data_IF_875529003300
#
_entry.id   IF_875529003300
#
_cell.length_a   1.000
_cell.length_b   1.000
_cell.length_c   1.000
_cell.angle_alpha   90.00
_cell.angle_beta   90.00
_cell.angle_gamma   90.00
#
_symmetry.space_group_name_H-M   'P 1'
#
loop_
_entity.id
_entity.type
_entity.pdbx_description
1 polymer ?
#
# COMPACT_ATOMS: atom_id res chain seq x y z
N UNK A 1 13.42 21.21 44.67
CA UNK A 1 13.96 19.32 44.60
C UNK A 1 13.20 19.17 43.84
N UNK A 2 11.52 19.62 43.45
CA UNK A 2 10.77 18.25 42.90
C UNK A 2 11.14 18.55 41.47
N UNK A 3 11.59 19.92 40.97
CA UNK A 3 11.92 19.82 39.71
C UNK A 3 13.05 19.00 38.70
N UNK A 4 13.57 18.69 39.31
CA UNK A 4 15.24 18.07 38.55
C UNK A 4 14.98 16.51 38.23
N UNK A 5 13.90 15.96 38.70
CA UNK A 5 14.12 14.33 38.83
C UNK A 5 13.08 14.20 37.81
N UNK A 6 12.18 14.51 37.42
CA UNK A 6 11.42 14.49 36.19
C UNK A 6 11.90 14.33 35.02
N UNK A 7 12.99 15.42 34.98
CA UNK A 7 13.86 15.46 33.85
C UNK A 7 14.84 14.02 33.26
N UNK A 8 15.07 13.31 34.50
CA UNK A 8 15.70 12.26 34.14
C UNK A 8 14.93 10.79 33.92
N UNK A 9 13.80 10.93 34.74
CA UNK A 9 12.48 9.72 33.74
C UNK A 9 12.37 9.93 32.87
N UNK A 10 11.98 11.23 32.26
CA UNK A 10 11.03 10.96 31.00
C UNK A 10 11.44 10.01 29.95
N UNK A 11 13.00 10.44 29.70
CA UNK A 11 13.29 8.50 28.63
C UNK A 11 13.44 7.58 28.95
N UNK A 12 12.95 7.17 30.35
CA UNK A 12 13.25 5.96 30.58
C UNK A 12 11.54 5.24 30.59
N UNK A 13 10.49 6.30 31.02
CA UNK A 13 8.99 5.83 30.67
C UNK A 13 9.25 6.13 28.89
N UNK A 14 9.94 7.01 28.05
CA UNK A 14 9.29 6.76 26.60
C UNK A 14 10.47 5.51 26.34
N UNK A 15 10.89 5.01 26.65
CA UNK A 15 11.95 3.89 26.20
C UNK A 15 11.07 2.53 26.01
N UNK A 16 10.36 2.06 26.50
CA UNK A 16 9.25 0.71 26.19
C UNK A 16 8.47 1.11 24.78
N UNK A 17 7.99 2.49 24.58
CA UNK A 17 7.40 2.48 23.61
C UNK A 17 8.11 2.91 21.99
N UNK A 18 9.16 3.12 22.27
CA UNK A 18 9.84 2.85 20.80
C UNK A 18 10.53 1.82 20.32
N UNK A 19 10.85 0.76 21.47
CA UNK A 19 11.32 -0.63 21.33
C UNK A 19 10.66 -1.28 20.13
N UNK A 20 9.49 -1.45 20.72
CA UNK A 20 8.66 -2.22 19.63
C UNK A 20 9.12 -1.72 17.90
N UNK A 21 8.93 -0.23 18.26
CA UNK A 21 8.94 0.16 16.24
C UNK A 21 10.49 0.02 15.63
N UNK A 22 11.00 -0.59 16.56
CA UNK A 22 13.00 -1.17 15.98
C UNK A 22 12.92 -2.01 15.24
N UNK A 23 13.49 -1.95 14.05
CA UNK A 23 13.90 -3.45 13.55
C UNK A 23 14.90 -4.44 14.11
N UNK A 24 14.86 -5.80 13.98
CA UNK A 24 15.71 -6.44 14.85
C UNK A 24 16.92 -6.23 15.07
N UNK A 25 17.93 -5.91 13.93
CA UNK A 25 19.23 -5.41 13.89
C UNK A 25 19.39 -3.96 14.60
N UNK A 26 18.36 -2.87 14.97
CA UNK A 26 18.27 -1.53 15.47
C UNK A 26 18.45 -2.30 17.18
N UNK A 27 17.47 -3.32 17.34
CA UNK A 27 17.72 -3.44 18.20
C UNK A 27 19.00 -4.67 19.15
N UNK A 28 19.40 -5.77 18.33
CA UNK A 28 20.80 -5.97 18.68
C UNK A 28 21.60 -5.09 18.64
N UNK A 29 22.25 -3.74 17.85
CA UNK A 29 23.09 -2.56 17.92
C UNK A 29 22.47 -2.35 19.72
N UNK A 30 21.26 -1.68 20.01
CA UNK A 30 20.98 -1.00 21.18
C UNK A 30 21.74 -2.28 22.54
N UNK A 31 21.19 -3.45 22.33
CA UNK A 31 21.57 -4.21 23.11
C UNK A 31 22.66 -4.30 23.57
N UNK A 32 23.74 -4.64 22.47
CA UNK A 32 25.32 -4.54 22.58
C UNK A 32 25.60 -3.49 23.03
N UNK A 33 25.06 -2.17 22.66
CA UNK A 33 25.97 -0.56 23.44
C UNK A 33 25.38 -0.57 25.02
N UNK A 34 23.99 -1.35 25.46
CA UNK A 34 23.70 -1.38 26.43
C UNK A 34 25.17 -1.84 27.50
N UNK A 35 24.92 -3.05 26.62
CA UNK A 35 26.43 -4.20 27.42
C UNK A 35 27.34 -3.59 27.34
N UNK A 36 27.65 -2.69 26.55
CA UNK A 36 29.12 -2.13 26.71
C UNK A 36 29.27 -1.21 27.77
N UNK A 37 27.99 -0.30 28.05
CA UNK A 37 27.97 0.67 29.05
C UNK A 37 27.85 -0.19 30.66
N UNK A 38 27.03 -1.07 30.74
CA UNK A 38 26.97 -1.75 31.92
C UNK A 38 28.43 -2.62 32.09
N UNK A 39 29.36 -2.84 31.19
CA UNK A 39 30.46 -3.43 31.30
C UNK A 39 31.85 -2.35 31.83
N UNK A 40 31.58 -1.09 31.42
CA UNK A 40 32.36 0.44 31.37
C UNK A 40 31.74 0.61 33.19
N UNK A 41 30.74 0.59 33.41
CA UNK A 41 30.75 0.44 34.70
C UNK A 41 31.04 -0.13 36.01
N UNK A 42 30.40 -1.14 35.80
CA UNK A 42 31.15 -2.48 36.89
C UNK A 42 32.61 -2.84 36.68
N UNK A 43 33.35 -2.37 35.41
CA UNK A 43 34.57 -2.29 35.26
C UNK A 43 35.51 -1.40 35.98
N UNK A 44 34.98 -0.29 36.71
CA UNK A 44 35.28 0.86 37.51
C UNK A 44 35.49 0.46 38.59
N UNK A 45 34.69 -0.75 39.29
CA UNK A 45 34.61 -0.91 40.68
C UNK A 45 35.46 -2.25 41.27
N UNK A 46 36.36 -2.49 40.65
CA UNK A 46 37.24 -4.03 41.08
C UNK A 46 38.78 -3.82 40.72
N UNK A 47 39.71 -2.98 42.08
CA UNK A 47 40.58 -3.59 42.21
C UNK A 47 40.49 -3.86 44.31
N UNK A 48 40.02 -4.66 44.67
CA UNK A 48 40.91 -5.08 45.78
C UNK A 48 40.80 -6.68 45.70
N UNK A 49 42.50 -6.52 45.63
CA UNK A 49 43.30 -7.41 46.37
C UNK A 49 43.00 -8.27 47.36
N UNK A 50 42.00 -9.24 47.34
CA UNK A 50 41.62 -10.20 48.92
C UNK A 50 42.26 -11.52 48.62
N UNK A 51 43.40 -11.17 49.52
CA UNK A 51 43.82 -12.76 50.23
C UNK A 51 43.00 -13.78 50.45
N UNK A 52 43.99 -15.30 49.88
CA UNK A 52 43.36 -16.31 50.67
C UNK A 52 43.62 -16.46 51.34
N UNK A 53 42.83 -17.57 52.08
CA UNK A 53 43.04 -18.83 52.81
C UNK A 53 42.60 -20.44 52.69
N UNK A 54 43.21 -21.00 53.56
CA UNK A 54 43.39 -22.27 52.62
C UNK A 54 42.06 -23.33 53.73
N UNK A 55 41.77 -24.24 52.46
CA UNK A 55 41.41 -25.68 53.13
C UNK A 55 40.39 -25.86 54.51
N UNK A 56 39.72 -27.14 53.72
CA UNK A 56 39.87 -28.41 54.50
C UNK A 56 38.22 -29.03 54.11
N UNK A 57 38.27 -30.11 53.19
CA UNK A 57 38.16 -31.59 53.37
C UNK A 57 36.61 -31.83 53.74
N UNK A 58 36.35 -32.73 52.82
CA UNK A 58 35.86 -33.99 52.99
C UNK A 58 34.73 -34.53 52.19
N UNK A 59 34.88 -35.59 51.40
CA UNK A 59 33.84 -36.68 51.30
C UNK A 59 33.18 -36.64 50.02
N UNK A 60 32.60 -36.70 49.06
CA UNK A 60 33.28 -38.47 48.45
C UNK A 60 32.00 -39.24 48.04
N UNK A 61 31.86 -39.50 46.68
CA UNK A 61 31.43 -40.25 46.04
C UNK A 61 29.90 -40.79 45.92
N UNK A 62 29.22 -41.29 44.92
CA UNK A 62 28.86 -41.20 43.23
C UNK A 62 27.48 -41.77 42.56
N UNK A 63 27.77 -40.88 41.52
CA UNK A 63 26.90 -41.91 40.31
C UNK A 63 26.60 -43.32 40.35
N UNK A 64 25.17 -43.42 39.50
CA UNK A 64 24.85 -44.25 38.49
C UNK A 64 23.45 -44.08 38.18
N UNK A 65 22.99 -43.90 36.99
CA UNK A 65 23.07 -44.61 35.97
C UNK A 65 21.25 -45.36 35.68
N UNK A 66 20.85 -44.69 34.69
CA UNK A 66 19.32 -45.26 33.94
C UNK A 66 19.03 -46.64 34.44
N UNK A 67 17.21 -46.77 33.60
CA UNK A 67 17.19 -47.39 33.36
C UNK A 67 15.24 -47.62 33.14
N UNK A 68 14.99 -47.71 32.22
CA UNK A 68 13.01 -48.11 31.97
C UNK A 68 12.02 -49.25 33.02
N UNK A 69 11.25 -48.88 32.98
CA UNK A 69 9.97 -49.89 32.23
C UNK A 69 9.06 -50.04 33.50
N UNK A 70 8.32 -49.88 32.65
CA UNK A 70 6.50 -50.34 32.67
C UNK A 70 5.97 -50.56 34.05
N UNK A 71 3.98 -50.17 33.93
CA UNK A 71 2.69 -51.28 34.38
C UNK A 71 2.27 -50.72 34.03
N UNK A 72 0.70 -51.94 33.46
CA UNK A 72 -0.13 -51.65 32.86
C UNK A 72 -1.41 -50.83 33.80
N UNK A 73 -2.05 -50.08 32.50
CA UNK A 73 -3.67 -50.72 32.81
C UNK A 73 -4.40 -50.14 33.59
N UNK A 74 -5.74 -49.61 33.40
CA UNK A 74 -7.10 -49.86 33.51
C UNK A 74 -7.92 -49.01 32.34
N UNK A 75 -8.64 -49.52 31.81
CA UNK A 75 -9.55 -49.39 30.81
C UNK A 75 -11.24 -49.18 31.22
N UNK A 76 -11.52 -48.06 30.72
CA UNK A 76 -13.03 -47.15 30.90
C UNK A 76 -13.68 -47.16 29.89
N UNK A 77 -15.12 -47.84 29.35
CA UNK A 77 -15.59 -47.52 27.84
C UNK A 77 -17.01 -46.73 28.50
N UNK A 78 -17.55 -46.16 27.64
CA UNK A 78 -18.82 -45.80 26.70
C UNK A 78 -18.72 -44.53 25.68
N UNK A 79 -18.66 -44.65 24.75
CA UNK A 79 -19.92 -44.85 23.68
C UNK A 79 -20.44 -43.18 23.52
N UNK A 80 -20.47 -42.97 22.04
CA UNK A 80 -21.34 -41.96 21.19
C UNK A 80 -22.81 -42.33 21.37
N UNK A 81 -23.75 -41.18 20.56
CA UNK A 81 -24.76 -41.88 19.61
C UNK A 81 -24.55 -40.56 18.67
N UNK A 82 -25.18 -40.91 17.98
CA UNK A 82 -25.19 -40.40 15.88
C UNK A 82 -26.26 -39.65 16.04
N UNK A 83 -26.41 -38.52 14.56
CA UNK A 83 -27.31 -38.28 13.42
C UNK A 83 -28.61 -39.33 13.79
N UNK A 84 -29.61 -38.90 13.27
CA UNK A 84 -29.93 -38.04 12.19
C UNK A 84 -31.57 -37.34 12.27
N UNK A 85 -32.21 -36.70 11.12
CA UNK A 85 -33.22 -36.42 10.50
C UNK A 85 -34.85 -35.61 10.77
N UNK A 86 -34.87 -34.04 10.52
CA UNK A 86 -35.93 -33.57 9.89
C UNK A 86 -37.55 -33.57 10.45
N UNK A 87 -37.72 -32.40 10.71
CA UNK A 87 -39.23 -32.25 10.33
C UNK A 87 -39.16 -30.75 10.26
N UNK A 88 -39.72 -29.94 8.89
CA UNK A 88 -40.54 -28.66 8.83
C UNK A 88 -42.03 -28.54 9.29
N UNK A 89 -42.54 -27.39 10.13
CA UNK A 89 -43.26 -26.90 8.80
C UNK A 89 -43.49 -25.22 9.25
N UNK A 90 -43.27 -24.24 8.37
CA UNK A 90 -43.18 -22.99 8.06
C UNK A 90 -44.67 -22.36 9.14
N UNK A 91 -44.65 -21.35 9.87
CA UNK A 91 -45.60 -20.06 9.97
C UNK A 91 -44.41 -18.69 9.63
N UNK A 92 -45.91 -17.80 9.10
CA UNK A 92 -45.28 -16.24 8.83
C UNK A 92 -44.32 -15.63 9.86
N UNK A 93 -43.55 -14.40 9.00
CA UNK A 93 -43.95 -13.00 9.37
C UNK A 93 -43.48 -11.90 10.35
N UNK A 94 -42.51 -12.06 10.96
CA UNK A 94 -42.06 -10.44 11.48
C UNK A 94 -40.98 -9.88 11.11
N UNK A 95 -41.18 -8.62 10.71
CA UNK A 95 -40.05 -7.79 10.03
C UNK A 95 -39.97 -7.00 12.07
N UNK A 96 -38.65 -6.53 12.24
CA UNK A 96 -38.30 -5.00 12.83
C UNK A 96 -37.06 -4.10 12.33
N UNK A 97 -37.78 -3.25 11.38
CA UNK A 97 -36.91 -1.64 11.62
C UNK A 97 -35.64 -1.71 11.87
N UNK A 98 -34.63 -1.11 11.10
CA UNK A 98 -33.62 -0.18 11.59
C UNK A 98 -33.66 0.35 12.96
N UNK A 99 -32.82 0.48 13.25
CA UNK A 99 -32.04 1.42 14.34
C UNK A 99 -31.59 2.51 13.43
N UNK A 100 -32.04 3.82 13.95
CA UNK A 100 -32.07 4.86 13.91
C UNK A 100 -29.99 5.94 13.79
N UNK A 101 -30.08 6.72 12.71
CA UNK A 101 -29.35 7.67 12.76
C UNK A 101 -28.70 8.54 13.80
N UNK A 102 -27.57 8.49 14.83
CA UNK A 102 -26.75 8.98 15.95
C UNK A 102 -25.61 10.18 15.54
N UNK A 103 -25.81 10.77 14.82
CA UNK A 103 -24.86 12.19 14.75
C UNK A 103 -23.95 12.17 16.18
N UNK A 104 -23.11 11.74 16.08
CA UNK A 104 -21.64 12.26 16.92
C UNK A 104 -20.48 12.99 16.37
N UNK A 105 -20.52 14.04 15.91
CA UNK A 105 -19.74 14.96 15.00
C UNK A 105 -18.18 14.28 16.22
N UNK A 106 -17.92 13.23 15.50
CA UNK A 106 -15.97 13.12 15.84
C UNK A 106 -15.05 13.51 14.68
N UNK A 107 -14.51 14.90 14.44
CA UNK A 107 -13.80 15.60 13.85
C UNK A 107 -13.10 15.01 12.70
N UNK A 108 -13.26 15.43 11.58
CA UNK A 108 -12.28 13.93 10.32
C UNK A 108 -10.32 15.08 10.52
N UNK A 109 -10.01 14.77 11.49
CA UNK A 109 -8.70 14.89 11.21
C UNK A 109 -8.64 14.34 9.83
N UNK A 110 -8.40 15.58 8.92
CA UNK A 110 -8.12 15.39 7.22
C UNK A 110 -6.94 15.29 7.74
N UNK A 111 -6.12 13.65 6.52
CA UNK A 111 -4.86 13.52 6.25
C UNK A 111 -4.51 13.90 5.07
N UNK A 112 -4.36 15.92 5.21
CA UNK A 112 -4.19 16.39 3.68
C UNK A 112 -2.51 16.19 3.67
N UNK A 113 -1.81 15.65 3.09
CA UNK A 113 -0.75 15.97 2.56
C UNK A 113 -0.16 17.30 1.91
N UNK A 114 0.84 18.21 2.73
CA UNK A 114 0.94 19.51 2.44
C UNK A 114 1.60 19.42 1.61
N UNK A 115 1.45 20.30 0.28
CA UNK A 115 2.45 20.85 -1.12
C UNK A 115 4.08 20.88 -1.06
N UNK A 116 4.39 20.45 0.39
CA UNK A 116 5.92 20.48 0.50
C UNK A 116 6.29 18.76 0.46
N UNK A 117 5.54 17.97 0.97
CA UNK A 117 5.73 16.27 1.01
C UNK A 117 5.51 15.85 -0.06
N UNK A 118 5.63 16.11 -1.47
CA UNK A 118 5.32 14.84 -2.66
C UNK A 118 5.71 15.69 -3.62
N UNK A 119 5.97 15.19 -4.98
CA UNK A 119 6.75 15.88 -5.66
C UNK A 119 5.88 15.70 -6.84
N UNK A 120 5.00 14.57 -7.05
CA UNK A 120 4.16 15.07 -8.20
C UNK A 120 3.11 14.08 -7.36
N UNK A 121 1.23 14.73 -8.27
CA UNK A 121 0.16 13.69 -7.79
C UNK A 121 -0.42 13.41 -8.60
N UNK A 122 -0.83 11.82 -8.45
CA UNK A 122 -1.53 11.05 -9.50
C UNK A 122 -3.06 10.85 -9.07
N UNK A 123 -4.14 10.67 -9.85
CA UNK A 123 -5.47 10.66 -9.61
C UNK A 123 -5.93 9.35 -9.78
N UNK A 124 -6.25 8.47 -8.49
CA UNK A 124 -6.80 7.11 -8.76
C UNK A 124 -8.11 6.56 -9.68
N UNK A 125 -7.80 5.82 -10.45
CA UNK A 125 -9.41 5.96 -11.83
C UNK A 125 -10.28 4.98 -10.51
N UNK A 126 -10.75 5.30 -9.88
CA UNK A 126 -12.01 4.60 -8.83
C UNK A 126 -12.95 4.08 -9.65
N UNK A 127 -13.30 4.58 -10.86
CA UNK A 127 -14.54 3.91 -11.47
C UNK A 127 -14.03 3.06 -12.39
N UNK A 128 -12.92 2.52 -12.55
CA UNK A 128 -12.21 1.49 -13.28
C UNK A 128 -11.32 0.56 -12.17
N UNK A 129 -11.26 0.75 -10.89
CA UNK A 129 -11.29 -0.36 -10.41
C UNK A 129 -11.36 0.36 -8.35
N UNK A 130 -12.77 -0.01 -8.63
CA UNK A 130 -13.85 0.28 -7.61
C UNK A 130 -13.31 -0.40 -6.01
N UNK A 131 -12.93 -1.71 -6.27
CA UNK A 131 -12.26 -2.29 -4.93
C UNK A 131 -11.02 -1.79 -4.39
N UNK A 132 -10.07 -1.94 -5.47
CA UNK A 132 -8.93 -1.14 -4.87
C UNK A 132 -8.63 -0.09 -4.55
N UNK A 133 -9.63 0.84 -5.58
CA UNK A 133 -9.60 2.25 -4.33
C UNK A 133 -10.20 2.62 -3.24
N UNK A 134 -11.35 1.81 -3.02
CA UNK A 134 -11.94 1.50 -1.88
C UNK A 134 -11.17 1.00 -0.55
N UNK A 135 -9.84 0.09 -1.06
CA UNK A 135 -8.83 -0.37 -0.14
C UNK A 135 -7.91 0.98 0.26
N UNK A 136 -7.45 0.90 -0.70
CA UNK A 136 -6.24 2.25 -0.65
C UNK A 136 -7.14 3.73 0.16
N UNK A 137 -8.68 3.96 -0.27
CA UNK A 137 -8.66 4.98 0.43
C UNK A 137 -9.05 4.38 2.30
N UNK A 138 -9.86 3.31 2.57
CA UNK A 138 -9.53 3.25 3.99
C UNK A 138 -8.43 2.76 4.58
N UNK A 139 -7.51 2.35 3.80
CA UNK A 139 -5.84 2.24 4.39
C UNK A 139 -5.48 3.22 4.85
N UNK A 140 -5.32 4.68 4.00
CA UNK A 140 -5.41 6.02 4.23
C UNK A 140 -6.31 6.34 5.76
N UNK A 141 -6.92 6.50 5.49
CA UNK A 141 -7.81 6.92 6.46
C UNK A 141 -7.47 5.99 8.02
N UNK A 142 -7.11 4.67 7.86
CA UNK A 142 -6.42 4.24 9.05
C UNK A 142 -5.07 4.63 9.47
N UNK A 143 -4.42 5.62 8.39
CA UNK A 143 -4.00 6.48 9.20
C UNK A 143 -2.27 5.98 7.91
N UNK A 144 -2.65 4.81 7.02
CA UNK A 144 -1.45 4.76 5.85
C UNK A 144 -0.81 5.93 5.59
N UNK A 145 0.04 6.08 4.52
CA UNK A 145 0.57 7.49 3.78
C UNK A 145 -0.18 7.21 2.88
N UNK A 146 -0.61 8.20 2.33
CA UNK A 146 -1.25 8.19 1.10
C UNK A 146 -0.19 8.83 0.13
N UNK A 147 1.17 9.26 0.49
CA UNK A 147 2.24 8.92 0.09
C UNK A 147 3.22 8.33 -0.77
N UNK A 148 3.31 7.61 -1.80
CA UNK A 148 4.57 6.72 -2.26
C UNK A 148 5.55 7.06 -2.68
N UNK A 149 6.63 7.23 -2.09
CA UNK A 149 8.14 6.79 -2.27
C UNK A 149 8.75 5.99 -3.42
N UNK A 150 8.87 6.26 -4.25
CA UNK A 150 8.98 5.24 -5.03
C UNK A 150 10.55 4.28 -4.95
N UNK A 151 10.44 2.94 -4.40
CA UNK A 151 11.44 1.98 -4.22
C UNK A 151 11.44 0.61 -5.03
N UNK A 152 11.95 0.91 -5.95
CA UNK A 152 11.40 -0.42 -6.74
C UNK A 152 12.20 -1.50 -6.19
N UNK A 153 13.39 -1.26 -5.92
CA UNK A 153 14.51 -2.28 -5.55
C UNK A 153 14.29 -2.76 -4.14
N UNK A 154 13.20 -2.09 -2.86
CA UNK A 154 13.00 -2.82 -1.74
C UNK A 154 11.55 -3.40 -2.37
N UNK A 155 10.92 -3.76 -3.50
CA UNK A 155 9.63 -4.39 -3.47
C UNK A 155 9.24 -5.50 -3.10
N UNK A 156 10.53 -6.75 -3.45
CA UNK A 156 10.22 -7.99 -3.13
C UNK A 156 10.36 -8.19 -1.66
N UNK A 157 11.39 -7.69 -0.90
CA UNK A 157 11.59 -7.52 0.56
C UNK A 157 10.06 -7.02 1.21
N UNK A 158 9.42 -6.01 0.80
CA UNK A 158 8.27 -5.21 0.96
C UNK A 158 7.31 -6.51 1.37
N UNK A 159 7.00 -7.07 0.44
CA UNK A 159 5.98 -7.87 -0.38
C UNK A 159 5.96 -8.85 0.84
N UNK A 160 7.29 -9.32 0.69
CA UNK A 160 7.33 -10.79 1.55
C UNK A 160 6.64 -9.98 3.39
N UNK A 161 7.47 -9.18 3.76
CA UNK A 161 6.96 -8.54 4.88
C UNK A 161 5.29 -8.25 5.01
N UNK A 162 5.03 -7.71 4.21
CA UNK A 162 3.75 -7.51 3.94
C UNK A 162 2.82 -8.46 4.21
N UNK A 163 2.98 -9.25 3.69
CA UNK A 163 2.14 -10.70 3.16
C UNK A 163 2.76 -11.93 3.89
N UNK A 164 3.17 -11.38 5.20
CA UNK A 164 3.80 -12.81 6.29
C UNK A 164 2.61 -13.31 6.96
N UNK A 165 2.32 -14.55 6.70
CA UNK A 165 1.29 -14.88 7.74
C UNK A 165 -0.23 -14.70 6.97
N UNK A 166 -0.24 -14.46 6.64
CA UNK A 166 -1.68 -13.94 5.67
C UNK A 166 -1.88 -14.82 4.49
N UNK A 167 -2.71 -15.99 4.51
CA UNK A 167 -3.02 -16.97 3.92
C UNK A 167 -3.54 -16.37 2.36
N UNK A 168 -3.41 -17.39 1.46
CA UNK A 168 -3.65 -16.92 0.38
C UNK A 168 -5.59 -17.33 -0.14
N UNK A 169 -6.21 -16.60 -0.28
CA UNK A 169 -7.97 -16.72 -0.87
C UNK A 169 -7.66 -17.37 -2.09
N UNK A 170 -8.47 -18.07 -2.34
CA UNK A 170 -8.77 -18.75 -3.93
C UNK A 170 -9.74 -17.84 -4.34
N UNK A 171 -10.03 -17.01 -5.58
CA UNK A 171 -10.73 -15.98 -5.98
C UNK A 171 -9.73 -14.84 -5.60
N UNK A 172 -9.34 -14.40 -4.98
CA UNK A 172 -8.86 -13.11 -4.53
C UNK A 172 -7.45 -13.45 -4.40
N UNK A 173 -6.83 -11.70 -4.96
CA UNK A 173 -5.52 -11.28 -4.60
C UNK A 173 -5.46 -10.49 -3.15
N UNK A 174 -4.40 -10.63 -2.88
CA UNK A 174 -4.24 -9.64 -1.83
C UNK A 174 -3.61 -8.56 -2.39
N UNK A 175 -4.18 -7.70 -1.91
CA UNK A 175 -3.44 -5.71 -2.06
C UNK A 175 -2.60 -5.85 -1.41
N UNK A 176 -1.86 -4.75 -1.35
CA UNK A 176 -1.29 -4.15 -0.27
C UNK A 176 -1.39 -2.42 -0.35
N UNK A 177 -1.48 -1.57 0.76
CA UNK A 177 -1.31 -0.36 0.98
C UNK A 177 -0.66 -0.13 2.35
N UNK A 178 0.35 1.08 2.29
CA UNK A 178 1.34 1.34 1.08
C UNK A 178 1.93 0.28 0.20
N UNK A 179 1.81 0.09 -1.10
CA UNK A 179 2.51 -0.55 -2.11
C UNK A 179 3.86 -0.83 -1.68
N UNK A 180 4.13 -2.29 -2.16
CA UNK A 180 5.46 -3.00 -2.03
C UNK A 180 6.24 -2.11 -2.86
N UNK A 181 6.19 -1.47 -3.53
CA UNK A 181 6.94 -0.90 -4.92
C UNK A 181 7.31 0.74 -4.09
N UNK A 182 6.87 1.33 -2.97
CA UNK A 182 7.15 2.35 -2.04
C UNK A 182 8.08 2.12 -0.77
N UNK A 183 8.48 2.91 -0.68
CA UNK A 183 9.30 3.00 0.76
C UNK A 183 8.17 2.92 2.13
N UNK A 184 7.36 3.51 2.38
CA UNK A 184 6.17 3.14 2.85
C UNK A 184 5.76 1.96 3.10
N UNK A 185 5.91 1.00 1.64
CA UNK A 185 5.26 -0.33 2.29
C UNK A 185 6.03 -1.13 3.03
N UNK A 186 5.69 -2.45 3.05
CA UNK A 186 6.56 -3.81 3.93
C UNK A 186 5.52 -3.97 5.12
N UNK A 187 6.40 -4.07 6.39
CA UNK A 187 5.55 -4.98 7.57
C UNK A 187 4.30 -4.21 7.74
N UNK A 188 4.34 -2.97 7.88
CA UNK A 188 2.96 -2.03 8.48
C UNK A 188 1.84 -2.18 7.05
N UNK A 189 2.06 -2.48 5.87
CA UNK A 189 1.09 -2.71 4.64
C UNK A 189 -0.87 -2.88 5.13
N UNK A 190 -1.83 -2.09 5.11
CA UNK A 190 -2.73 -2.87 5.30
C UNK A 190 -3.06 -3.46 3.90
N UNK A 191 -3.90 -5.04 3.99
CA UNK A 191 -3.95 -5.79 3.18
C UNK A 191 -5.60 -5.96 3.19
N UNK A 192 -5.95 -5.83 1.66
CA UNK A 192 -7.10 -6.55 1.54
C UNK A 192 -7.35 -8.07 0.30
N UNK A 193 -8.29 -8.52 0.42
CA UNK A 193 -8.95 -9.36 -0.52
C UNK A 193 -9.49 -8.38 -1.65
N UNK A 194 -8.99 -8.88 -2.73
CA UNK A 194 -9.71 -7.67 -4.10
C UNK A 194 -9.75 -8.92 -4.61
N UNK A 195 -10.83 -9.09 -5.57
CA UNK A 195 -10.86 -9.51 -6.87
C UNK A 195 -9.71 -9.22 -7.99
N UNK A 196 -8.98 -10.50 -8.71
CA UNK A 196 -7.85 -10.09 -9.24
C UNK A 196 -8.48 -9.24 -10.79
N UNK A 197 -9.79 -9.02 -10.97
CA UNK A 197 -9.33 -8.84 -12.04
C UNK A 197 -9.24 -7.24 -11.69
N UNK A 198 -9.91 -6.49 -10.76
CA UNK A 198 -9.97 -5.14 -10.37
C UNK A 198 -8.50 -4.81 -9.87
N UNK A 199 -7.85 -5.97 -8.87
CA UNK A 199 -6.10 -5.23 -8.32
C UNK A 199 -5.32 -5.48 -9.46
N UNK A 200 -5.18 -6.62 -10.42
CA UNK A 200 -4.43 -6.62 -11.66
C UNK A 200 -4.70 -5.58 -12.74
N UNK A 201 -5.98 -5.31 -12.49
CA UNK A 201 -6.31 -3.84 -13.79
C UNK A 201 -5.45 -2.60 -13.06
N UNK A 202 -6.07 -2.22 -11.92
CA UNK A 202 -5.13 -1.11 -10.60
C UNK A 202 -3.46 -1.13 -10.79
N UNK A 203 -2.84 -2.52 -10.39
CA UNK A 203 -1.29 -2.74 -10.80
C UNK A 203 -1.00 -2.16 -11.68
N UNK A 204 -1.48 -2.81 -12.69
CA UNK A 204 -0.99 -2.59 -14.04
C UNK A 204 -1.02 -1.27 -14.85
N UNK A 205 -2.27 -0.20 -14.84
CA UNK A 205 -2.06 1.01 -14.06
C UNK A 205 -1.58 1.57 -13.49
N UNK A 206 -1.79 1.54 -12.44
CA UNK A 206 0.17 2.26 -11.40
C UNK A 206 1.19 1.93 -11.86
N UNK A 207 1.80 0.60 -12.55
CA UNK A 207 2.92 0.34 -13.15
C UNK A 207 3.31 1.05 -14.44
N UNK A 208 2.37 0.80 -15.25
CA UNK A 208 2.34 2.00 -16.67
C UNK A 208 2.27 3.48 -15.86
N UNK A 209 1.73 4.33 -14.82
CA UNK A 209 1.41 5.22 -14.58
C UNK A 209 3.16 5.73 -14.08
N UNK A 210 3.44 4.90 -13.08
CA UNK A 210 4.48 5.22 -12.75
C UNK A 210 6.27 5.04 -12.89
N UNK A 211 5.75 4.23 -14.53
CA UNK A 211 7.15 4.06 -15.19
C UNK A 211 8.36 4.98 -15.21
N UNK A 212 7.73 6.13 -15.73
CA UNK A 212 8.69 7.46 -16.07
C UNK A 212 9.07 8.03 -15.35
N UNK A 213 8.78 7.51 -13.73
CA UNK A 213 9.38 8.31 -12.26
C UNK A 213 10.34 7.88 -11.73
N UNK A 214 11.78 8.10 -11.48
CA UNK A 214 12.97 7.41 -10.83
C UNK A 214 12.36 7.11 -9.71
N UNK A 215 13.31 6.37 -8.89
CA UNK A 215 13.04 6.22 -7.42
C UNK A 215 13.62 7.09 -6.61
N UNK A 216 12.87 7.69 -6.00
CA UNK A 216 12.94 8.81 -4.66
C UNK A 216 11.74 9.44 -4.84
N UNK A 217 11.35 9.10 -6.24
CA UNK A 217 9.72 10.54 -6.36
C UNK A 217 8.55 9.84 -5.65
N UNK A 218 8.37 11.37 -4.93
CA UNK A 218 7.30 11.45 -4.14
C UNK A 218 5.95 11.37 -4.57
N UNK A 219 5.46 10.49 -4.46
CA UNK A 219 3.66 10.51 -5.58
C UNK A 219 2.96 10.52 -4.40
N UNK A 220 2.23 11.44 -4.29
CA UNK A 220 0.31 11.88 -3.83
C UNK A 220 -0.43 11.04 -4.69
N UNK A 221 -1.12 10.12 -3.70
CA UNK A 221 -2.29 9.11 -4.27
C UNK A 221 -3.59 9.78 -4.14
N UNK A 222 -4.40 10.45 -5.13
CA UNK A 222 -5.88 11.58 -4.56
C UNK A 222 -6.47 10.19 -5.46
N UNK A 223 -7.35 10.13 -4.22
CA UNK A 223 -8.92 8.88 -4.62
C UNK A 223 -10.15 9.22 -4.74
N UNK A 224 -9.88 10.85 -5.36
CA UNK A 224 -11.05 11.37 -5.44
C UNK A 224 -11.62 10.90 -6.88
N UNK A 225 -12.87 10.15 -6.73
CA UNK A 225 -13.76 9.50 -8.52
C UNK A 225 -14.01 10.85 -9.02
N UNK A 226 -12.94 11.44 -8.93
CA UNK A 226 -13.08 12.80 -10.64
C UNK A 226 -13.91 14.35 -9.76
N UNK A 227 -14.04 14.59 -8.35
CA UNK A 227 -14.15 15.47 -7.52
C UNK A 227 -13.83 16.54 -6.99
N UNK A 228 -12.40 16.74 -7.49
CA UNK A 228 -11.38 17.64 -6.87
C UNK A 228 -10.75 18.55 -7.85
N UNK A 229 -11.67 19.27 -8.19
CA UNK A 229 -11.57 20.62 -8.53
C UNK A 229 -11.84 22.07 -7.30
N UNK A 230 -12.50 21.12 -6.46
CA UNK A 230 -13.16 22.08 -5.26
C UNK A 230 -12.13 22.01 -3.88
N UNK A 231 -11.14 21.45 -3.63
CA UNK A 231 -10.30 21.58 -2.80
C UNK A 231 -8.84 22.25 -2.94
N UNK A 232 -8.90 23.21 -4.84
CA UNK A 232 -7.90 24.03 -4.73
C UNK A 232 -8.26 25.68 -4.82
N UNK A 233 -9.68 25.61 -4.51
CA UNK A 233 -10.05 27.08 -4.87
C UNK A 233 -10.07 27.87 -3.15
N UNK A 234 -9.66 27.66 -2.09
CA UNK A 234 -9.94 28.23 -0.91
C UNK A 234 -8.76 28.61 -0.18
N UNK A 235 -7.19 28.86 -1.40
CA UNK A 235 -6.24 29.46 -1.00
C UNK A 235 -5.94 29.87 -2.65
N UNK A 236 -6.60 30.88 -2.78
CA UNK A 236 -6.40 32.28 -3.44
C UNK A 236 -7.17 32.95 -3.47
N UNK A 237 -6.89 34.20 -2.24
CA UNK A 237 -7.20 35.39 -2.62
C UNK A 237 -7.46 36.25 -1.37
N UNK A 238 -6.44 36.93 -0.76
CA UNK A 238 -5.45 37.71 0.22
C UNK A 238 -4.25 38.22 -0.64
N UNK A 239 -4.04 38.73 -1.29
CA UNK A 239 -2.44 40.11 -1.19
C UNK A 239 -3.22 40.54 -2.81
N UNK A 240 -4.11 41.43 -2.98
CA UNK A 240 -3.97 42.90 -3.78
C UNK A 240 -3.20 43.67 -3.17
N UNK A 241 -1.95 44.16 -3.78
CA UNK A 241 -1.91 45.56 -3.54
C UNK A 241 -0.06 45.94 -3.99
N UNK A 242 -0.02 45.71 -5.31
CA UNK A 242 -0.56 46.64 -6.30
C UNK A 242 0.50 47.62 -6.86
N UNK A 243 0.50 47.83 -8.03
CA UNK A 243 1.02 48.68 -9.00
C UNK A 243 0.36 48.55 -10.43
N UNK A 244 0.31 50.17 -11.19
CA UNK A 244 -0.72 50.32 -11.60
C UNK A 244 -0.29 50.37 -13.04
N UNK A 245 -1.46 50.36 -14.12
CA UNK A 245 -1.64 50.47 -15.42
C UNK A 245 -1.43 51.02 -15.98
N UNK A 246 -0.33 50.81 -17.39
CA UNK A 246 -0.96 51.98 -18.63
C UNK A 246 -1.03 51.03 -20.13
N UNK A 247 -2.55 51.57 -20.95
CA UNK A 247 -2.74 51.05 -21.97
C UNK A 247 -3.22 52.23 -22.86
N UNK A 248 -2.11 51.79 -23.97
CA UNK A 248 -3.06 52.38 -25.40
C UNK A 248 -2.53 51.38 -26.61
N UNK A 249 -3.86 51.34 -27.30
CA UNK A 249 -3.80 50.58 -28.50
C UNK A 249 -4.31 52.15 -29.69
N UNK A 250 -4.01 52.06 -30.62
CA UNK A 250 -4.47 51.11 -31.60
C UNK A 250 -3.48 51.49 -33.07
N UNK A 251 -3.30 50.81 -34.13
CA UNK A 251 -4.68 49.70 -34.93
C UNK A 251 -3.92 49.80 -35.72
N UNK A 252 -4.55 48.29 -36.85
CA UNK A 252 -5.06 47.60 -37.98
C UNK A 252 -3.81 47.60 -39.32
N UNK A 253 -3.95 46.37 -39.31
CA UNK A 253 -3.82 45.88 -41.20
C UNK A 253 -3.76 44.30 -40.73
N UNK A 254 -4.06 43.71 -41.36
CA UNK A 254 -4.86 43.33 -42.54
C UNK A 254 -4.59 42.19 -42.84
N UNK A 255 -5.17 40.84 -43.50
CA UNK A 255 -5.18 39.37 -43.83
C UNK A 255 -4.71 37.97 -43.25
N UNK A 256 -5.17 37.06 -43.67
CA UNK A 256 -6.65 36.99 -44.58
C UNK A 256 -6.98 35.30 -43.89
N UNK A 257 -8.08 35.20 -44.13
CA UNK A 257 -9.41 33.96 -44.26
C UNK A 257 -8.38 32.33 -44.48
N UNK A 258 -9.11 31.14 -43.47
CA UNK A 258 -9.53 30.19 -44.09
C UNK A 258 -9.83 29.56 -45.10
N UNK A 259 -9.77 28.02 -45.43
CA UNK A 259 -10.71 27.47 -45.31
C UNK A 259 -10.51 25.98 -44.68
N UNK A 260 -11.34 25.55 -43.53
CA UNK A 260 -11.59 24.41 -43.21
C UNK A 260 -12.34 23.73 -44.34
N UNK A 261 -12.06 22.35 -44.75
CA UNK A 261 -12.44 21.90 -46.00
C UNK A 261 -13.39 20.80 -45.31
N UNK A 262 -14.87 20.58 -44.76
CA UNK A 262 -15.87 19.91 -44.52
C UNK A 262 -15.90 19.05 -45.96
N UNK A 263 -15.58 17.49 -45.96
CA UNK A 263 -16.76 16.84 -47.14
C UNK A 263 -17.60 15.81 -46.67
N UNK A 264 -18.76 15.46 -46.36
CA UNK A 264 -19.37 14.58 -46.52
C UNK A 264 -19.30 13.04 -46.68
N UNK A 265 -20.34 12.76 -45.84
CA UNK A 265 -20.76 11.22 -45.64
C UNK A 265 -20.90 10.21 -47.08
N UNK A 266 -20.38 9.33 -47.07
CA UNK A 266 -20.41 7.72 -47.34
C UNK A 266 -21.29 7.48 -48.96
N UNK A 267 -21.06 6.19 -49.99
CA UNK A 267 -20.78 5.28 -49.15
C UNK A 267 -19.48 4.20 -49.53
N UNK A 268 -18.93 3.29 -49.12
CA UNK A 268 -18.44 2.06 -49.04
C UNK A 268 -17.79 2.17 -50.36
N UNK A 269 -16.07 1.81 -50.35
CA UNK A 269 -15.27 1.04 -51.26
C UNK A 269 -14.73 0.00 -50.57
N UNK A 270 -15.24 -1.32 -51.12
CA UNK A 270 -14.66 -2.86 -50.41
C UNK A 270 -13.13 -2.68 -51.03
N UNK A 271 -12.36 -2.46 -50.46
CA UNK A 271 -11.35 -2.95 -50.70
C UNK A 271 -10.68 -4.49 -50.32
N UNK A 272 -10.28 -5.60 -51.02
CA UNK A 272 -10.44 -6.92 -50.94
C UNK A 272 -9.17 -6.97 -49.55
N UNK A 273 -9.76 -7.53 -48.53
CA UNK A 273 -8.75 -7.59 -47.45
C UNK A 273 -7.98 -9.20 -47.39
N UNK A 274 -6.43 -8.76 -47.70
CA UNK A 274 -5.65 -10.05 -47.23
C UNK A 274 -5.65 -10.10 -45.89
N UNK A 275 -5.89 -10.67 -44.94
CA UNK A 275 -5.85 -10.94 -43.49
C UNK A 275 -4.12 -10.64 -42.86
N UNK A 276 -4.23 -9.15 -43.25
CA UNK A 276 -2.57 -8.66 -42.33
C UNK A 276 -2.98 -9.24 -40.59
N UNK A 277 -2.07 -9.69 -40.06
CA UNK A 277 -2.16 -10.00 -38.87
C UNK A 277 -0.60 -9.77 -38.32
N UNK A 278 -1.22 -8.90 -36.84
CA UNK A 278 0.31 -8.49 -36.64
C UNK A 278 0.60 -9.42 -35.32
N UNK A 279 1.45 -9.67 -35.05
CA UNK A 279 1.81 -10.42 -33.25
C UNK A 279 1.76 -9.46 -32.34
N UNK A 280 2.24 -8.20 -32.49
CA UNK A 280 2.00 -7.77 -31.10
C UNK A 280 2.32 -5.82 -31.91
N UNK A 281 2.04 -5.06 -30.53
CA UNK A 281 2.31 -3.77 -31.22
C UNK A 281 3.66 -3.66 -31.50
N UNK A 282 4.65 -4.04 -31.26
CA UNK A 282 6.01 -3.31 -31.83
C UNK A 282 6.03 -4.08 -33.31
N UNK A 283 5.49 -5.16 -34.11
CA UNK A 283 5.42 -5.62 -35.17
C UNK A 283 4.33 -4.16 -36.00
N UNK A 284 3.82 -3.82 -35.27
CA UNK A 284 2.62 -2.57 -35.98
C UNK A 284 3.42 -1.53 -35.86
N UNK A 285 4.40 -1.04 -35.00
CA UNK A 285 5.15 0.35 -34.96
C UNK A 285 6.37 -0.21 -36.19
N UNK A 286 6.92 -1.39 -35.80
CA UNK A 286 8.13 -1.67 -36.84
C UNK A 286 7.36 -1.50 -38.23
N UNK A 287 6.22 -2.19 -38.70
CA UNK A 287 5.94 -1.85 -40.07
C UNK A 287 5.39 -0.32 -40.06
N UNK A 288 5.19 0.42 -39.25
CA UNK A 288 4.76 2.15 -39.66
C UNK A 288 3.14 2.08 -39.69
N UNK A 289 2.65 1.04 -39.50
CA UNK A 289 1.32 1.19 -39.22
C UNK A 289 0.17 1.92 -37.97
N UNK A 290 1.38 2.14 -36.88
CA UNK A 290 0.49 2.84 -35.65
C UNK A 290 0.27 4.13 -35.85
N UNK A 291 -0.79 4.43 -35.10
CA UNK A 291 -1.52 3.95 -34.38
C UNK A 291 -2.91 3.12 -35.56
N UNK A 292 -3.45 1.63 -35.03
CA UNK A 292 -4.40 1.24 -35.87
C UNK A 292 -5.77 1.06 -35.33
N UNK A 293 -6.98 2.10 -36.22
CA UNK A 293 -8.09 2.31 -35.95
C UNK A 293 -9.05 1.00 -36.29
N UNK A 294 -10.20 1.00 -35.40
CA UNK A 294 -11.07 -0.35 -35.59
C UNK A 294 -11.77 -0.19 -36.37
N UNK A 295 -11.36 -1.53 -37.54
CA UNK A 295 -11.97 -1.66 -39.16
C UNK A 295 -10.19 -1.59 -39.99
N UNK A 296 -9.42 -1.05 -39.56
CA UNK A 296 -8.24 -0.97 -40.46
C UNK A 296 -8.02 -2.24 -40.56
N UNK A 297 -7.22 -2.71 -41.67
CA UNK A 297 -6.10 -3.73 -41.71
C UNK A 297 -5.19 -4.21 -40.77
N UNK A 298 -5.78 -5.30 -40.05
CA UNK A 298 -4.41 -5.89 -39.13
C UNK A 298 -4.89 -5.69 -37.63
N UNK A 299 -5.73 -4.54 -37.42
CA UNK A 299 -6.64 -3.84 -36.11
C UNK A 299 -7.16 -5.42 -35.67
N UNK A 300 -6.58 -5.89 -34.20
CA UNK A 300 -7.24 -6.90 -33.50
C UNK A 300 -7.51 -6.13 -32.14
N UNK A 301 -8.54 -6.55 -31.50
CA UNK A 301 -9.00 -6.23 -29.75
C UNK A 301 -7.68 -6.95 -29.28
N UNK A 302 -6.98 -7.45 -29.08
CA UNK A 302 -5.89 -7.82 -28.79
C UNK A 302 -4.67 -6.84 -29.24
N UNK A 303 -4.46 -6.59 -29.82
CA UNK A 303 -3.71 -5.09 -30.26
C UNK A 303 -3.75 -4.24 -29.37
N UNK A 304 -4.82 -3.52 -29.29
CA UNK A 304 -6.32 -2.87 -28.76
C UNK A 304 -6.13 -2.90 -26.91
N UNK A 305 -5.49 -2.65 -26.20
CA UNK A 305 -5.11 -2.96 -25.03
C UNK A 305 -5.85 -2.64 -24.31
N UNK A 306 -6.96 -1.02 -24.58
CA UNK A 306 -7.81 -0.82 -23.27
C UNK A 306 -9.11 -0.88 -24.19
N UNK A 307 -9.53 -1.07 -24.88
CA UNK A 307 -10.86 -1.17 -25.82
C UNK A 307 -11.59 0.19 -26.62
N UNK A 308 -10.45 0.85 -26.67
CA UNK A 308 -11.09 2.35 -27.46
C UNK A 308 -11.33 2.10 -28.88
N UNK A 309 -11.21 1.27 -29.55
CA UNK A 309 -11.06 0.93 -30.71
C UNK A 309 -9.65 1.78 -31.34
N UNK A 310 -8.68 2.04 -30.54
CA UNK A 310 -7.57 2.38 -31.25
C UNK A 310 -5.97 1.30 -30.86
N UNK A 311 -5.87 0.33 -31.40
CA UNK A 311 -4.67 -0.09 -31.21
C UNK A 311 -3.03 0.26 -31.48
N UNK A 312 -2.39 -0.07 -30.23
CA UNK A 312 -0.99 0.21 -30.13
C UNK A 312 -0.25 2.02 -29.97
N UNK A 313 -1.37 3.04 -30.01
CA UNK A 313 -1.14 3.95 -29.48
C UNK A 313 0.58 4.20 -28.76
#
# INVERSE_FOLDING_TARGET
MFNMIGWLLIPYVMLPFRWKKMSFAKRMIALVWIAAIAFAVIGRTGTETGSLPSAETSRGLPEQSAAQSDREAQAVPRQAPTADSQTKPNDAEETPAAPTEANTAAGSASNTANRGDYDTVIHFPVSQYPQTAAHIQSAIQKGESPICTIDRKGAEENREESLAGIPTKTGYDRDEWPMAMCTEGGADADIAYIAPADNRGAGSWVGNHLEHFPNGTRVLFVIDGGKSEAVASVVRSETESGVDSQAATPAAAEHQTSPAKSVNANPQTVQQTTPVVYKNCSAVRAAGAAPLRAGEPGYSRKLDRDGDGIACE
#
